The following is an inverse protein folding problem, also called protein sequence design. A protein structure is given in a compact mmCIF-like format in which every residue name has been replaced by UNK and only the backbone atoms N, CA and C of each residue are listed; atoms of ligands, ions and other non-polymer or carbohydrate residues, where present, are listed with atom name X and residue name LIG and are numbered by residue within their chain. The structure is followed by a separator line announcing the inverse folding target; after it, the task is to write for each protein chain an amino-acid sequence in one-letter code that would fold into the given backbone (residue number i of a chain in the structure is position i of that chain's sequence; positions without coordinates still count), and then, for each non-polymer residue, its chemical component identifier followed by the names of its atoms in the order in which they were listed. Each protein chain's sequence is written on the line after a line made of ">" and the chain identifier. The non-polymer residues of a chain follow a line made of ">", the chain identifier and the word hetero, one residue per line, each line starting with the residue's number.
data_IF_969812111172
#
_entry.id   IF_969812111172
#
_cell.length_a   1.000
_cell.length_b   1.000
_cell.length_c   1.000
_cell.angle_alpha   90.00
_cell.angle_beta   90.00
_cell.angle_gamma   90.00
#
_symmetry.space_group_name_H-M   'P 1'
#
loop_
_entity.id
_entity.type
_entity.pdbx_description
1 polymer ?
#
# COMPACT_ATOMS: atom_id res chain seq x y z
N UNK A 1 11.09 30.16 -3.68
CA UNK A 1 9.68 29.66 -3.04
C UNK A 1 9.21 28.45 -4.93
N UNK A 2 9.52 29.44 -5.98
CA UNK A 2 9.58 28.86 -7.50
C UNK A 2 9.99 27.46 -7.08
N UNK A 3 11.55 27.01 -6.83
CA UNK A 3 11.37 25.81 -7.09
C UNK A 3 10.90 24.92 -6.13
N UNK A 4 10.25 24.78 -4.67
CA UNK A 4 10.39 24.45 -3.88
C UNK A 4 8.70 23.75 -4.49
N UNK A 5 7.81 24.74 -5.14
CA UNK A 5 6.42 24.17 -6.18
C UNK A 5 7.09 23.11 -6.86
N UNK A 6 8.08 23.78 -7.90
CA UNK A 6 8.39 23.06 -8.77
C UNK A 6 8.81 21.30 -8.56
N UNK A 7 9.06 21.24 -7.30
CA UNK A 7 9.88 20.42 -6.92
C UNK A 7 8.21 19.46 -6.62
N UNK A 8 7.58 20.14 -5.63
CA UNK A 8 6.11 19.53 -5.20
C UNK A 8 5.26 19.04 -6.25
N UNK A 9 5.06 19.82 -7.31
CA UNK A 9 5.07 19.23 -8.90
C UNK A 9 5.40 17.64 -9.35
N UNK A 10 6.55 17.77 -9.34
CA UNK A 10 7.16 16.51 -9.86
C UNK A 10 7.12 15.68 -8.94
N UNK A 11 7.54 15.74 -8.08
CA UNK A 11 7.68 14.90 -7.04
C UNK A 11 6.09 13.96 -6.87
N UNK A 12 5.10 14.83 -6.91
CA UNK A 12 3.77 14.39 -6.80
C UNK A 12 3.25 13.60 -8.29
N UNK A 13 3.48 14.16 -9.47
CA UNK A 13 3.38 13.54 -11.13
C UNK A 13 4.06 12.67 -10.69
N UNK A 14 5.25 11.97 -10.75
CA UNK A 14 6.02 11.04 -10.95
C UNK A 14 5.09 9.95 -9.51
N UNK A 15 4.92 10.68 -8.91
CA UNK A 15 4.55 9.41 -7.78
C UNK A 15 2.89 9.18 -8.26
N UNK A 16 2.40 9.75 -9.12
CA UNK A 16 1.10 9.00 -9.66
C UNK A 16 1.13 7.94 -10.60
N UNK A 17 2.08 8.50 -11.34
CA UNK A 17 2.34 7.90 -12.74
C UNK A 17 3.04 6.61 -12.07
N UNK A 18 4.04 6.82 -11.16
CA UNK A 18 4.54 5.43 -11.24
C UNK A 18 3.58 4.22 -10.15
N UNK A 19 2.65 4.89 -9.53
CA UNK A 19 1.83 3.79 -8.76
C UNK A 19 0.71 3.38 -9.43
N UNK A 20 0.11 4.43 -10.87
CA UNK A 20 -0.43 3.79 -11.87
C UNK A 20 0.34 2.82 -12.60
N UNK A 21 1.30 3.25 -13.14
CA UNK A 21 1.84 2.21 -13.76
C UNK A 21 1.96 0.84 -12.93
N UNK A 22 2.78 0.44 -11.58
CA UNK A 22 2.68 -0.77 -10.50
C UNK A 22 1.13 -1.13 -10.71
N UNK A 23 -0.25 -0.41 -10.34
CA UNK A 23 -1.46 -0.90 -10.65
C UNK A 23 -1.76 -1.65 -12.04
N UNK A 24 -1.38 -1.19 -12.50
CA UNK A 24 -1.65 -1.83 -14.68
C UNK A 24 -0.53 -2.95 -14.40
N UNK A 25 0.58 -2.67 -13.89
CA UNK A 25 1.36 -3.59 -14.22
C UNK A 25 0.85 -5.36 -13.37
N UNK A 26 0.73 -4.88 -12.26
CA UNK A 26 -0.01 -5.99 -11.20
C UNK A 26 -1.34 -6.50 -11.70
N UNK A 27 -2.16 -5.91 -12.57
CA UNK A 27 -3.51 -6.30 -13.13
C UNK A 27 -3.11 -6.77 -14.44
N UNK A 28 -2.44 -7.22 -14.99
CA UNK A 28 -1.53 -7.05 -16.35
C UNK A 28 -0.79 -8.77 -15.99
N UNK A 29 -0.25 -8.65 -15.15
CA UNK A 29 1.32 -9.97 -14.81
C UNK A 29 0.14 -11.44 -15.45
N UNK A 30 0.71 -12.25 -15.84
CA UNK A 30 0.25 -13.82 -16.08
C UNK A 30 0.07 -14.49 -14.97
N UNK A 31 -0.70 -15.23 -15.01
CA UNK A 31 -0.91 -16.06 -14.19
C UNK A 31 -0.28 -16.65 -13.07
N UNK A 32 -0.15 -16.43 -11.97
CA UNK A 32 0.43 -16.84 -11.08
C UNK A 32 0.40 -18.73 -10.76
N UNK A 33 1.46 -19.18 -10.21
CA UNK A 33 1.56 -20.39 -9.99
C UNK A 33 0.42 -20.11 -9.00
N UNK A 34 -0.66 -20.91 -8.68
CA UNK A 34 -1.61 -20.77 -7.80
C UNK A 34 -1.37 -21.70 -6.78
N UNK A 35 -1.21 -21.29 -5.65
CA UNK A 35 -1.60 -21.75 -4.18
C UNK A 35 -3.29 -21.89 -3.72
N UNK A 36 -3.70 -22.73 -4.31
CA UNK A 36 -5.31 -23.15 -3.44
C UNK A 36 -4.89 -22.82 -1.32
N UNK A 37 -4.97 -21.39 -1.35
CA UNK A 37 -4.73 -21.79 0.73
C UNK A 37 -5.98 -21.07 1.39
N UNK A 38 -6.66 -22.39 1.70
CA UNK A 38 -7.67 -22.27 2.54
C UNK A 38 -7.15 -21.78 4.19
N UNK A 39 -8.38 -21.10 4.82
CA UNK A 39 -9.99 -20.86 4.41
C UNK A 39 -9.95 -19.54 3.40
N UNK A 40 -10.74 -19.59 2.39
CA UNK A 40 -10.53 -18.34 1.77
C UNK A 40 -11.76 -18.04 1.98
N UNK A 41 -11.69 -15.97 2.27
CA UNK A 41 -13.10 -15.73 2.91
C UNK A 41 -14.04 -15.14 2.10
N UNK A 42 -14.39 -15.59 0.62
CA UNK A 42 -15.75 -15.39 -0.23
C UNK A 42 -16.69 -16.73 -0.20
N UNK A 43 -15.68 -18.24 0.55
CA UNK A 43 -16.55 -18.82 0.54
C UNK A 43 -17.33 -19.17 1.92
N UNK A 44 -18.64 -19.60 1.38
CA UNK A 44 -19.55 -20.35 3.18
C UNK A 44 -18.75 -20.89 3.66
N UNK A 45 -17.85 -21.99 3.67
CA UNK A 45 -17.14 -23.04 4.62
C UNK A 45 -16.29 -22.40 5.20
N UNK A 46 -15.43 -21.05 5.11
CA UNK A 46 -14.21 -20.59 5.19
C UNK A 46 -14.65 -20.10 7.04
N UNK A 47 -15.49 -20.12 7.50
CA UNK A 47 -16.19 -20.20 9.36
C UNK A 47 -15.20 -21.35 9.73
N UNK A 48 -15.14 -22.35 8.92
CA UNK A 48 -14.98 -23.71 9.59
C UNK A 48 -13.34 -24.10 9.34
N UNK A 49 -12.78 -22.93 8.02
CA UNK A 49 -11.57 -23.46 7.72
C UNK A 49 -11.88 -24.26 6.46
N UNK A 50 -13.20 -24.73 6.10
CA UNK A 50 -13.40 -25.20 4.79
C UNK A 50 -12.99 -25.11 3.72
N UNK A 51 -13.41 -25.78 2.47
CA UNK A 51 -13.20 -25.49 1.17
C UNK A 51 -14.93 -26.25 0.08
N UNK A 52 -14.48 -25.63 -1.50
CA UNK A 52 -15.66 -26.50 -2.40
C UNK A 52 -15.23 -27.96 -2.30
N UNK A 53 -14.12 -28.36 -2.26
CA UNK A 53 -13.66 -29.51 -2.56
C UNK A 53 -14.64 -30.65 -1.30
N UNK A 54 -14.69 -30.09 -0.71
CA UNK A 54 -15.30 -31.17 0.17
C UNK A 54 -16.72 -31.36 -0.19
N UNK A 55 -17.51 -30.70 -1.09
CA UNK A 55 -18.87 -31.18 -1.91
C UNK A 55 -18.29 -32.17 -3.30
N UNK A 56 -18.95 -33.34 -2.83
CA UNK A 56 -19.20 -34.36 -4.12
C UNK A 56 -19.44 -33.79 -5.38
N UNK A 57 -18.96 -34.36 -6.47
CA UNK A 57 -19.16 -33.18 -7.67
C UNK A 57 -19.19 -31.51 -7.39
N UNK A 58 -18.08 -31.17 -6.85
CA UNK A 58 -18.09 -29.31 -6.78
C UNK A 58 -18.21 -28.73 -8.02
N UNK A 59 -17.43 -29.29 -9.52
CA UNK A 59 -17.25 -28.94 -10.48
C UNK A 59 -18.53 -28.75 -11.54
N UNK A 60 -19.64 -29.45 -10.96
CA UNK A 60 -21.07 -29.31 -11.49
C UNK A 60 -21.67 -28.14 -10.92
N UNK A 61 -21.42 -27.78 -10.27
CA UNK A 61 -22.15 -27.25 -9.00
C UNK A 61 -21.68 -25.59 -9.51
N UNK A 62 -22.78 -24.88 -9.24
CA UNK A 62 -22.65 -23.16 -8.95
C UNK A 62 -21.49 -22.42 -7.58
N UNK A 63 -20.40 -22.25 -7.94
CA UNK A 63 -19.94 -21.33 -6.94
C UNK A 63 -20.48 -20.56 -6.02
N UNK A 64 -20.76 -20.72 -4.80
CA UNK A 64 -21.23 -19.52 -3.59
C UNK A 64 -20.08 -18.74 -3.22
N UNK A 65 -19.99 -17.62 -3.70
CA UNK A 65 -18.90 -16.71 -3.33
C UNK A 65 -19.82 -15.95 -2.75
N UNK A 66 -18.99 -15.19 -1.87
CA UNK A 66 -19.46 -13.63 -0.86
C UNK A 66 -19.03 -12.49 -1.16
N UNK A 67 -18.41 -11.23 -1.59
CA UNK A 67 -17.65 -10.33 -1.75
C UNK A 67 -17.87 -9.51 -0.37
N UNK A 68 -18.58 -9.84 0.31
CA UNK A 68 -18.47 -8.92 1.76
C UNK A 68 -17.53 -9.74 2.52
N UNK A 69 -17.00 -11.51 2.73
CA UNK A 69 -16.22 -11.66 3.42
C UNK A 69 -14.78 -11.18 2.72
N UNK A 70 -14.40 -11.10 1.92
CA UNK A 70 -13.46 -10.56 1.30
C UNK A 70 -12.96 -9.32 1.69
N UNK A 71 -13.94 -8.33 1.35
CA UNK A 71 -14.12 -7.01 1.77
C UNK A 71 -13.56 -7.08 3.47
N UNK A 72 -14.48 -7.32 4.00
CA UNK A 72 -14.22 -7.42 5.84
C UNK A 72 -13.09 -8.36 6.43
N UNK A 73 -12.32 -9.23 5.37
CA UNK A 73 -11.17 -9.55 6.07
C UNK A 73 -9.98 -8.85 5.33
N UNK A 74 -10.15 -8.02 4.61
CA UNK A 74 -9.42 -7.17 3.75
C UNK A 74 -9.37 -5.79 4.61
N UNK A 75 -10.20 -5.51 4.90
CA UNK A 75 -10.29 -4.40 6.03
C UNK A 75 -9.93 -4.80 7.41
N UNK A 76 -10.29 -5.65 7.68
CA UNK A 76 -9.44 -6.02 9.46
C UNK A 76 -8.11 -5.73 8.98
N UNK A 77 -7.50 -6.49 8.16
CA UNK A 77 -5.99 -6.86 7.81
C UNK A 77 -4.59 -5.42 7.33
N UNK A 78 -5.78 -4.23 6.58
CA UNK A 78 -5.81 -3.14 6.08
C UNK A 78 -5.77 -1.86 7.45
N UNK A 79 -7.24 -2.01 8.39
CA UNK A 79 -7.11 -1.17 9.44
C UNK A 79 -6.63 -1.49 10.33
N UNK A 80 -6.89 -2.66 10.90
CA UNK A 80 -6.27 -3.56 12.64
C UNK A 80 -4.82 -4.35 12.39
N UNK A 81 -4.42 -4.32 10.85
CA UNK A 81 -3.24 -5.80 10.99
C UNK A 81 -3.17 -6.81 11.79
N UNK A 82 -4.09 -7.36 11.14
CA UNK A 82 -4.74 -8.38 11.89
C UNK A 82 -3.98 -9.81 11.84
N UNK A 83 -3.24 -10.27 11.41
CA UNK A 83 -2.35 -11.04 11.29
C UNK A 83 -1.10 -11.28 12.14
N UNK A 84 -0.92 -9.54 12.29
CA UNK A 84 0.53 -9.06 13.09
C UNK A 84 -0.24 -9.29 14.92
N UNK A 85 -1.59 -9.29 14.69
CA UNK A 85 -1.90 -9.30 16.16
C UNK A 85 -1.91 -10.75 16.32
N UNK A 86 -2.83 -11.79 16.00
CA UNK A 86 -2.80 -12.86 15.67
C UNK A 86 -1.35 -13.73 16.11
N UNK A 87 -0.63 -13.53 15.10
CA UNK A 87 0.93 -14.17 15.35
C UNK A 87 2.16 -13.61 15.90
N UNK A 88 1.83 -11.82 15.84
CA UNK A 88 3.54 -11.55 16.41
C UNK A 88 2.94 -10.19 17.45
N UNK A 89 1.83 -11.07 18.55
CA UNK A 89 1.14 -9.74 19.01
C UNK A 89 2.63 -8.32 19.91
N UNK A 90 3.59 -9.08 20.17
CA UNK A 90 4.74 -8.05 20.43
C UNK A 90 4.68 -7.26 19.81
N UNK A 91 4.98 -7.55 18.22
CA UNK A 91 4.99 -6.41 17.26
C UNK A 91 3.92 -5.64 17.26
N UNK A 92 2.83 -5.97 17.20
CA UNK A 92 1.71 -5.16 16.97
C UNK A 92 1.47 -4.04 18.09
N UNK A 93 1.47 -4.05 18.91
CA UNK A 93 1.33 -2.89 20.07
C UNK A 93 2.58 -1.55 19.61
N UNK A 94 3.75 -2.09 18.58
CA UNK A 94 4.14 -0.60 17.96
C UNK A 94 4.03 -0.61 16.47
N UNK A 95 3.24 -1.39 15.93
CA UNK A 95 2.78 -1.47 14.07
C UNK A 95 1.66 -0.93 14.03
N UNK A 96 0.39 -1.37 14.82
CA UNK A 96 -0.64 -0.80 15.06
C UNK A 96 -0.66 0.51 14.80
N UNK A 97 -0.16 1.18 16.11
CA UNK A 97 -0.47 2.67 16.32
C UNK A 97 0.64 3.63 15.40
N UNK A 98 1.51 3.37 14.85
CA UNK A 98 2.24 3.67 13.82
C UNK A 98 1.87 3.86 12.22
N UNK A 99 0.99 2.47 12.14
CA UNK A 99 0.22 2.72 10.97
C UNK A 99 -1.01 3.85 11.34
N UNK A 100 -1.99 3.40 12.19
CA UNK A 100 -2.89 4.17 12.96
C UNK A 100 -1.88 6.02 12.53
N UNK A 101 -0.93 6.31 13.30
CA UNK A 101 -0.58 7.58 12.97
C UNK A 101 -0.74 7.79 11.10
N UNK A 102 -0.14 6.98 10.40
CA UNK A 102 -0.07 6.83 9.04
C UNK A 102 -1.45 7.46 8.78
N UNK A 103 -2.57 6.38 9.13
CA UNK A 103 -3.98 6.75 8.34
C UNK A 103 -4.75 8.28 9.21
N UNK A 104 -3.97 8.51 10.08
CA UNK A 104 -4.38 9.77 10.66
C UNK A 104 -3.90 10.75 9.78
N UNK A 105 -2.57 11.14 9.54
CA UNK A 105 -1.76 12.06 8.34
C UNK A 105 -2.84 11.98 7.01
N UNK A 106 -3.01 10.62 6.44
CA UNK A 106 -3.83 10.54 5.40
C UNK A 106 -5.44 11.34 5.33
N UNK A 107 -6.02 10.94 6.55
CA UNK A 107 -7.37 11.81 7.30
C UNK A 107 -7.21 13.47 7.30
N UNK A 108 -5.84 13.74 7.93
CA UNK A 108 -5.66 15.00 8.25
C UNK A 108 -5.22 15.70 6.72
N UNK A 109 -4.38 15.42 5.34
CA UNK A 109 -4.09 15.67 3.96
C UNK A 109 -5.74 16.00 3.84
N UNK A 110 -6.50 15.35 4.34
CA UNK A 110 -8.07 14.95 3.10
C UNK A 110 -8.43 16.38 3.72
N UNK A 111 -8.56 16.63 5.30
CA UNK A 111 -9.04 17.99 5.84
C UNK A 111 -8.47 19.18 5.50
N UNK A 112 -7.03 19.46 5.13
CA UNK A 112 -6.16 20.15 4.87
C UNK A 112 -7.06 20.55 3.70
N UNK A 113 -6.82 19.41 2.69
CA UNK A 113 -7.73 19.55 1.82
C UNK A 113 -9.37 19.98 0.79
N UNK A 114 -9.96 19.84 2.04
CA UNK A 114 -11.01 20.52 2.23
C UNK A 114 -11.49 21.83 2.76
N UNK A 115 -10.69 21.84 3.73
CA UNK A 115 -10.35 23.53 4.49
C UNK A 115 -9.93 24.11 3.16
N UNK A 116 -8.95 23.86 2.23
CA UNK A 116 -8.48 24.66 1.56
C UNK A 116 -9.33 24.97 0.42
N UNK A 117 -10.26 23.98 -0.15
CA UNK A 117 -11.17 24.20 -0.87
C UNK A 117 -12.67 25.13 -0.35
N UNK A 118 -13.03 25.15 1.16
CA UNK A 118 -13.85 25.82 1.58
C UNK A 118 -13.34 26.96 1.80
N UNK A 119 -12.26 27.74 1.86
CA UNK A 119 -11.38 28.87 1.87
C UNK A 119 -11.60 29.46 0.09
N UNK A 120 -11.08 28.92 -0.71
CA UNK A 120 -11.56 29.16 -2.18
C UNK A 120 -12.62 29.58 -2.39
N UNK A 121 -13.99 29.22 -1.88
CA UNK A 121 -15.18 29.29 -2.07
C UNK A 121 -15.87 30.37 -0.82
N UNK A 122 -14.71 31.04 -0.17
CA UNK A 122 -14.89 32.16 1.15
C UNK A 122 -15.43 32.19 2.09
N UNK A 123 -15.14 30.60 2.66
CA UNK A 123 -15.06 29.97 3.92
C UNK A 123 -14.13 30.29 4.65
N UNK A 124 -13.63 31.04 5.53
CA UNK A 124 -12.19 30.94 6.55
C UNK A 124 -12.89 30.15 7.16
N UNK A 125 -11.83 29.65 7.29
CA UNK A 125 -11.38 28.15 8.47
C UNK A 125 -10.93 28.89 9.61
N UNK A 126 -11.45 28.81 10.96
CA UNK A 126 -11.39 29.16 11.88
C UNK A 126 -11.93 29.07 13.21
N UNK A 127 -11.46 28.86 14.58
CA UNK A 127 -12.07 28.75 15.77
C UNK A 127 -13.78 29.48 15.77
N UNK A 128 -13.61 30.19 15.86
CA UNK A 128 -14.70 31.04 15.65
C UNK A 128 -15.39 31.39 15.01
N UNK A 129 -15.41 30.58 13.56
CA UNK A 129 -16.41 30.50 12.08
C UNK A 129 -17.83 29.79 12.50
N UNK A 130 -18.06 30.16 11.50
CA UNK A 130 -19.89 29.35 11.86
C UNK A 130 -19.86 28.28 10.36
N UNK A 131 -20.94 27.07 10.90
CA UNK A 131 -21.35 26.48 10.21
C UNK A 131 -20.11 24.88 10.61
N UNK A 132 -19.24 24.43 9.64
CA UNK A 132 -18.51 23.61 9.61
C UNK A 132 -17.13 24.29 9.39
N UNK A 133 -17.20 24.91 9.27
CA UNK A 133 -15.46 25.77 9.94
C UNK A 133 -14.59 25.30 11.27
N UNK A 134 -15.59 25.16 12.16
CA UNK A 134 -15.19 25.14 13.72
C UNK A 134 -14.82 23.74 13.66
N UNK A 135 -15.56 22.87 13.06
CA UNK A 135 -15.31 21.42 12.86
C UNK A 135 -14.04 20.82 12.44
N UNK A 136 -13.99 21.48 10.78
CA UNK A 136 -12.39 21.23 10.35
C UNK A 136 -11.43 21.83 10.99
N UNK A 137 -11.92 23.37 11.53
CA UNK A 137 -10.36 23.53 12.08
C UNK A 137 -9.88 22.85 13.40
N UNK A 138 -10.81 22.21 14.48
CA UNK A 138 -10.85 21.53 15.70
C UNK A 138 -10.04 20.06 15.21
N UNK A 139 -10.63 19.33 14.08
CA UNK A 139 -10.24 18.09 13.65
C UNK A 139 -9.18 17.67 12.80
N UNK A 140 -8.55 18.93 12.01
CA UNK A 140 -7.20 19.29 11.74
C UNK A 140 -6.07 19.57 12.63
N UNK A 141 -6.15 20.21 13.54
CA UNK A 141 -5.21 20.36 14.70
C UNK A 141 -5.35 18.96 15.73
N UNK A 142 -6.35 18.39 16.05
CA UNK A 142 -6.34 17.44 16.99
C UNK A 142 -5.75 15.60 16.10
N UNK A 143 -6.36 15.84 14.69
CA UNK A 143 -5.73 14.78 13.92
C UNK A 143 -4.36 14.72 13.41
N UNK A 144 -3.74 16.00 12.85
CA UNK A 144 -2.50 16.20 12.94
C UNK A 144 -1.86 15.73 14.20
N UNK A 145 -1.84 16.61 15.25
CA UNK A 145 -0.97 15.95 16.43
C UNK A 145 -0.57 14.75 16.87
N UNK A 146 -2.01 14.04 17.27
CA UNK A 146 -2.59 12.75 17.19
C UNK A 146 -1.52 12.04 16.23
N UNK A 147 -1.85 12.30 14.79
CA UNK A 147 -0.98 11.56 13.79
C UNK A 147 0.48 11.54 14.17
N UNK A 148 1.06 12.95 14.08
CA UNK A 148 2.52 13.05 14.25
C UNK A 148 3.16 12.46 15.37
N UNK A 149 2.45 12.36 17.03
CA UNK A 149 2.93 11.91 18.32
C UNK A 149 3.21 10.58 17.69
N UNK A 150 2.45 9.56 17.32
CA UNK A 150 1.93 8.22 16.51
C UNK A 150 3.21 8.05 15.73
N UNK A 151 3.08 8.33 14.46
CA UNK A 151 3.87 7.95 14.01
C UNK A 151 5.32 8.48 14.50
N UNK A 152 5.81 9.18 15.16
CA UNK A 152 7.21 9.62 15.54
C UNK A 152 7.39 8.55 17.12
N UNK A 153 6.46 8.28 17.87
CA UNK A 153 6.95 7.66 18.86
C UNK A 153 6.99 6.26 18.42
N UNK A 154 5.83 5.57 18.05
CA UNK A 154 6.17 4.69 17.16
C UNK A 154 6.74 4.11 16.13
N UNK A 155 7.63 4.81 15.21
CA UNK A 155 8.33 4.80 14.05
C UNK A 155 10.47 4.92 15.28
N UNK A 156 10.31 5.21 16.05
CA UNK A 156 11.35 5.12 17.00
C UNK A 156 11.38 3.77 17.52
N UNK A 157 10.02 3.49 18.19
CA UNK A 157 9.73 2.19 19.22
C UNK A 157 10.36 0.58 17.88
N UNK A 158 9.74 1.40 16.50
CA UNK A 158 9.89 0.11 15.37
C UNK A 158 11.20 0.02 15.06
N UNK A 159 12.30 1.17 14.99
CA UNK A 159 13.24 1.27 14.51
C UNK A 159 14.53 0.29 15.81
N UNK A 160 13.97 0.87 17.10
CA UNK A 160 14.97 0.05 18.53
C UNK A 160 14.48 -1.53 18.37
N UNK A 161 13.21 -1.70 18.08
CA UNK A 161 12.62 -3.45 17.94
C UNK A 161 13.25 -3.85 17.01
N UNK A 162 13.54 -3.16 15.39
CA UNK A 162 14.40 -3.96 14.45
C UNK A 162 15.87 -3.98 15.12
N UNK A 163 16.47 -3.03 15.98
CA UNK A 163 17.83 -3.39 16.21
C UNK A 163 18.32 -4.73 17.32
N UNK A 164 17.39 -4.57 17.98
CA UNK A 164 16.78 -5.54 19.36
C UNK A 164 16.69 -7.15 19.17
N UNK A 165 15.71 -6.96 18.10
CA UNK A 165 14.90 -8.46 17.69
C UNK A 165 16.59 -8.77 17.18
N UNK A 166 16.75 -10.36 17.90
CA UNK A 166 17.78 -11.05 16.50
C UNK A 166 16.85 -11.54 15.19
N UNK A 167 15.87 -11.75 15.52
CA UNK A 167 14.87 -12.69 14.09
C UNK A 167 14.89 -11.39 13.32
N UNK A 168 14.19 -10.58 14.11
CA UNK A 168 13.97 -8.93 13.37
C UNK A 168 15.43 -8.80 12.01
N UNK A 169 16.25 -8.68 13.04
CA UNK A 169 17.60 -8.15 11.79
C UNK A 169 18.14 -9.12 11.01
N UNK A 170 18.05 -10.47 11.48
CA UNK A 170 18.24 -11.37 9.97
C UNK A 170 17.21 -11.50 8.84
N UNK A 171 16.39 -10.71 8.76
CA UNK A 171 15.72 -10.52 7.60
C UNK A 171 15.39 -8.74 7.31
N UNK A 172 16.23 -7.68 8.18
CA UNK A 172 16.29 -6.79 7.59
C UNK A 172 17.44 -6.19 6.86
N UNK A 173 17.15 -5.99 5.39
CA UNK A 173 17.96 -4.79 4.85
C UNK A 173 18.46 -3.61 5.06
N UNK A 174 19.47 -3.00 4.97
CA UNK A 174 19.54 -1.47 5.34
C UNK A 174 18.32 -0.52 4.29
N UNK A 175 17.57 -0.80 3.78
CA UNK A 175 16.63 0.01 3.44
C UNK A 175 15.38 0.03 4.18
N UNK A 176 15.16 -1.38 4.99
CA UNK A 176 14.31 -1.15 5.82
C UNK A 176 14.73 -0.16 7.15
N UNK A 177 15.74 -0.26 7.61
CA UNK A 177 15.97 0.76 8.57
C UNK A 177 15.85 2.18 8.08
N UNK A 178 16.59 2.26 6.85
CA UNK A 178 16.34 3.90 5.91
C UNK A 178 14.82 4.09 5.80
N UNK A 179 14.02 3.23 5.15
CA UNK A 179 12.79 4.03 5.38
C UNK A 179 12.34 4.55 6.72
N UNK A 180 12.11 3.86 8.03
CA UNK A 180 11.93 4.15 9.20
C UNK A 180 12.43 5.56 9.73
N UNK A 181 13.55 5.85 9.09
CA UNK A 181 14.67 6.73 9.59
C UNK A 181 14.28 7.53 8.82
N UNK A 182 14.11 7.62 7.33
CA UNK A 182 13.33 9.02 6.13
C UNK A 182 11.97 9.51 6.88
N UNK A 183 10.77 8.69 7.55
CA UNK A 183 9.48 8.83 7.61
C UNK A 183 9.95 9.31 9.16
N UNK A 184 10.93 8.62 9.99
CA UNK A 184 10.90 9.64 11.12
C UNK A 184 11.60 11.40 11.18
N UNK A 185 11.99 11.24 10.29
CA UNK A 185 12.51 12.81 9.49
C UNK A 185 11.63 13.90 9.40
N UNK A 186 10.65 13.22 8.46
CA UNK A 186 9.90 13.86 7.55
C UNK A 186 8.93 14.06 8.56
N UNK A 187 8.37 13.26 9.64
CA UNK A 187 7.94 13.69 10.66
C UNK A 187 8.05 14.94 11.64
N UNK A 188 9.49 14.48 12.07
CA UNK A 188 10.31 15.34 13.24
C UNK A 188 10.24 16.41 12.56
N UNK A 189 10.61 17.19 11.16
CA UNK A 189 10.90 18.19 10.61
C UNK A 189 9.24 18.92 10.64
N UNK A 190 8.04 17.75 10.40
CA UNK A 190 6.70 18.70 10.26
C UNK A 190 6.79 18.53 11.92
N UNK A 191 7.24 18.28 13.19
CA UNK A 191 7.52 19.23 14.35
C UNK A 191 7.44 20.48 14.17
N UNK A 192 9.11 20.84 13.97
CA UNK A 192 9.61 21.63 13.77
C UNK A 192 8.68 22.63 12.94
N UNK A 193 7.63 22.25 11.61
CA UNK A 193 7.09 23.22 11.18
C UNK A 193 6.12 23.64 11.60
N UNK A 194 5.02 22.83 12.52
CA UNK A 194 4.40 22.99 13.26
C UNK A 194 4.71 24.52 14.20
N UNK A 195 5.74 24.30 14.69
CA UNK A 195 5.73 25.63 15.62
C UNK A 195 5.74 26.80 14.93
N UNK A 196 5.95 26.81 13.41
CA UNK A 196 5.37 28.12 12.87
C UNK A 196 4.06 28.19 12.71
N UNK A 197 3.33 26.95 12.80
CA UNK A 197 1.78 27.15 12.16
C UNK A 197 1.02 25.95 12.78
N UNK A 198 0.83 26.95 14.00
CA UNK A 198 0.37 25.65 14.88
C UNK A 198 -0.98 25.76 14.66
N UNK A 199 -2.06 26.24 13.77
CA UNK A 199 -3.04 26.01 13.51
C UNK A 199 -3.36 25.60 12.33
N UNK A 200 -2.44 25.32 11.50
CA UNK A 200 -2.17 24.92 10.48
C UNK A 200 -3.19 25.73 9.15
N UNK A 201 -2.76 26.90 9.56
CA UNK A 201 -3.45 28.09 8.79
C UNK A 201 -2.34 28.04 7.27
N UNK A 202 -1.05 28.07 7.50
CA UNK A 202 -0.28 28.34 6.13
C UNK A 202 -0.10 26.63 5.29
N UNK A 203 -0.23 25.84 6.17
CA UNK A 203 -0.85 24.57 5.19
C UNK A 203 -1.88 24.66 4.50
N UNK A 204 -2.57 25.28 4.42
CA UNK A 204 -3.94 25.27 4.02
C UNK A 204 -3.49 26.53 3.11
N UNK A 205 -3.40 27.25 2.96
CA UNK A 205 -2.74 28.17 2.31
C UNK A 205 -1.73 27.62 1.30
N UNK A 206 -0.87 26.76 1.54
CA UNK A 206 0.25 26.11 0.64
C UNK A 206 -1.00 24.88 -0.42
N UNK A 207 -2.05 24.60 0.75
CA UNK A 207 -2.65 23.15 -0.33
C UNK A 207 -3.65 23.93 -1.62
N UNK A 208 -4.32 25.35 -1.07
CA UNK A 208 -4.97 26.53 -1.98
C UNK A 208 -4.32 26.93 -2.89
N UNK A 209 -2.45 27.23 -3.15
CA UNK A 209 -2.32 28.09 -3.95
C UNK A 209 -1.71 26.77 -4.65
N UNK A 210 -1.11 25.07 -4.25
CA UNK A 210 -1.34 24.31 -5.15
C UNK A 210 -2.09 24.27 -5.90
N UNK A 211 -3.61 24.18 -5.66
CA UNK A 211 -4.92 24.04 -6.34
C UNK A 211 -4.65 24.83 -7.86
N UNK A 212 -4.66 26.49 -7.02
CA UNK A 212 -5.13 26.92 -8.25
C UNK A 212 -4.03 27.82 -9.13
N UNK A 213 -2.79 26.99 -8.69
CA UNK A 213 -1.50 27.22 -9.13
C UNK A 213 -1.14 28.69 -9.24
N UNK A 214 -1.33 29.14 -7.53
CA UNK A 214 -0.49 30.53 -7.47
C UNK A 214 0.79 30.43 -6.52
N UNK A 215 1.79 31.20 -6.53
CA UNK A 215 3.22 31.13 -6.25
C UNK A 215 2.94 30.77 -4.90
N UNK A 216 3.56 30.00 -4.34
CA UNK A 216 3.56 29.71 -2.67
C UNK A 216 3.65 30.74 -2.06
N UNK A 217 3.32 30.86 -0.45
CA UNK A 217 3.74 31.87 0.00
C UNK A 217 4.96 31.98 1.08
N UNK A 218 5.51 32.99 1.70
CA UNK A 218 6.72 32.78 2.18
C UNK A 218 6.31 31.80 3.02
N UNK A 219 7.82 31.47 3.52
CA UNK A 219 7.64 30.05 4.70
C UNK A 219 8.62 29.88 5.43
N UNK A 220 8.70 29.56 7.19
CA UNK A 220 10.02 29.33 7.48
C UNK A 220 11.18 28.70 7.28
N UNK A 221 12.33 28.05 7.47
CA UNK A 221 13.33 27.34 6.98
C UNK A 221 12.49 25.97 7.17
N UNK A 222 12.47 25.74 8.13
CA UNK A 222 11.81 24.33 9.00
C UNK A 222 10.52 24.25 8.04
N UNK A 223 9.40 24.71 7.48
CA UNK A 223 8.58 23.88 6.68
C UNK A 223 9.11 23.95 5.44
N UNK A 224 9.97 25.17 4.86
CA UNK A 224 10.48 24.43 3.84
C UNK A 224 11.38 23.10 3.80
N UNK A 225 12.25 23.24 4.49
CA UNK A 225 12.98 21.66 4.77
C UNK A 225 11.72 20.54 5.05
N UNK A 226 10.78 21.00 5.84
CA UNK A 226 9.58 19.56 5.96
C UNK A 226 9.17 19.28 4.41
N UNK A 227 8.40 20.55 3.65
CA UNK A 227 7.99 20.10 2.24
C UNK A 227 9.01 19.41 1.29
N UNK A 228 9.82 19.92 1.57
CA UNK A 228 11.16 19.05 0.88
C UNK A 228 11.49 17.66 1.26
N UNK A 229 11.57 17.29 2.10
CA UNK A 229 11.82 16.44 2.49
C UNK A 229 10.01 14.91 2.11
N UNK A 230 9.04 15.71 2.49
CA UNK A 230 7.91 15.29 2.21
C UNK A 230 7.76 15.17 0.63
N UNK A 231 7.88 15.90 0.33
CA UNK A 231 8.29 15.54 -1.60
C UNK A 231 9.07 14.66 -1.93
N UNK A 232 10.23 14.75 -1.51
CA UNK A 232 10.81 13.46 -1.66
C UNK A 232 10.42 11.91 -1.03
N UNK A 233 9.43 11.96 -0.20
CA UNK A 233 9.74 11.08 0.45
C UNK A 233 7.87 9.94 -0.07
N UNK A 234 7.37 11.31 -0.88
CA UNK A 234 6.77 10.63 -1.82
C UNK A 234 6.92 9.68 -2.79
N UNK A 235 8.13 10.39 -3.41
CA UNK A 235 8.35 10.02 -4.89
C UNK A 235 9.51 8.57 -4.45
N UNK A 236 10.39 8.97 -2.97
CA UNK A 236 10.71 7.70 -2.33
C UNK A 236 9.74 6.61 -2.33
N UNK A 237 8.53 7.04 -1.64
CA UNK A 237 7.66 5.88 -1.59
C UNK A 237 7.32 4.91 -2.97
N UNK A 238 6.61 5.83 -4.04
CA UNK A 238 6.52 5.28 -5.38
C UNK A 238 7.41 4.72 -5.67
N UNK A 239 8.95 4.87 -5.93
CA UNK A 239 10.04 4.12 -6.36
C UNK A 239 10.55 2.80 -5.70
N UNK A 240 10.01 2.57 -4.26
CA UNK A 240 10.62 1.38 -3.53
C UNK A 240 9.43 0.61 -3.12
N UNK A 241 9.80 -0.50 -2.37
CA UNK A 241 8.99 -1.21 -1.45
C UNK A 241 8.05 -0.86 -0.61
N UNK A 242 8.43 0.38 -0.37
CA UNK A 242 7.05 0.58 0.15
C UNK A 242 5.53 0.98 -0.34
N UNK A 243 5.48 0.97 -1.47
CA UNK A 243 4.34 0.46 -2.35
C UNK A 243 3.51 -0.41 -1.73
N UNK A 244 4.26 -1.29 -0.72
CA UNK A 244 3.29 -2.55 -0.39
C UNK A 244 1.81 -2.26 -0.21
N UNK A 245 1.29 -1.26 -0.01
CA UNK A 245 0.07 -1.58 0.40
C UNK A 245 -0.80 -1.72 -1.23
N UNK A 246 -0.72 -1.32 -2.27
CA UNK A 246 -0.50 -1.91 -3.52
C UNK A 246 -0.31 -3.03 -3.46
N UNK A 247 0.22 -3.83 -3.63
CA UNK A 247 1.17 -5.12 -3.59
C UNK A 247 0.43 -6.07 -2.63
N UNK A 248 -0.33 -5.30 -1.62
CA UNK A 248 -0.88 -6.49 -0.78
C UNK A 248 -2.77 -6.51 -0.90
N UNK A 249 -2.64 -5.64 -1.60
CA UNK A 249 -4.29 -5.47 -2.23
C UNK A 249 -4.32 -7.00 -3.29
N UNK A 250 -3.06 -6.74 -4.06
CA UNK A 250 -3.03 -7.75 -5.31
C UNK A 250 -2.97 -8.86 -4.41
N UNK A 251 -1.64 -9.11 -3.90
CA UNK A 251 -1.38 -10.42 -3.36
C UNK A 251 -2.72 -11.19 -2.64
N UNK A 252 -3.99 -10.25 -2.15
CA UNK A 252 -4.56 -11.16 -1.45
C UNK A 252 -5.80 -11.32 -2.35
N UNK A 253 -5.67 -10.62 -3.43
CA UNK A 253 -6.93 -11.24 -4.38
C UNK A 253 -6.27 -12.20 -5.08
N UNK A 254 -5.39 -11.64 -5.86
CA UNK A 254 -4.65 -12.68 -6.57
C UNK A 254 -3.87 -14.07 -6.54
N UNK A 255 -3.48 -14.23 -5.45
CA UNK A 255 -2.72 -15.32 -4.63
C UNK A 255 -3.42 -15.80 -3.80
N UNK A 256 -3.38 -15.26 -2.40
CA UNK A 256 -4.11 -15.70 -1.13
C UNK A 256 -5.58 -16.70 -1.47
N UNK A 257 -6.39 -15.82 -2.50
CA UNK A 257 -8.10 -16.04 -2.45
C UNK A 257 -7.74 -16.31 -3.67
N UNK A 258 -7.13 -17.06 -4.42
CA UNK A 258 -7.79 -16.93 -5.87
C UNK A 258 -7.80 -18.50 -6.20
N UNK A 259 -9.25 -18.94 -5.85
CA UNK A 259 -9.32 -20.43 -5.66
C UNK A 259 -10.25 -20.83 -7.15
N UNK A 260 -9.74 -19.89 -7.75
CA UNK A 260 -11.33 -20.11 -9.17
C UNK A 260 -10.55 -20.92 -9.82
N UNK A 261 -11.50 -22.22 -9.95
CA UNK A 261 -10.95 -23.62 -10.79
C UNK A 261 -11.06 -23.56 -12.47
N UNK A 262 -9.82 -24.04 -12.40
CA UNK A 262 -9.22 -23.97 -13.96
C UNK A 262 -10.67 -24.90 -14.88
N UNK A 263 -11.84 -24.24 -14.97
CA UNK A 263 -12.70 -25.67 -15.89
C UNK A 263 -12.41 -25.48 -17.57
N UNK A 264 -13.14 -26.28 -17.99
CA UNK A 264 -12.79 -26.13 -19.58
C UNK A 264 -13.96 -25.13 -19.90
N UNK A 265 -12.97 -24.85 -20.96
CA UNK A 265 -13.47 -23.05 -21.53
C UNK A 265 -13.24 -22.31 -20.55
N UNK A 266 -13.03 -22.04 -19.64
CA UNK A 266 -12.62 -20.71 -18.36
C UNK A 266 -11.82 -19.79 -18.87
N UNK A 267 -11.83 -18.78 -19.11
CA UNK A 267 -10.73 -17.85 -18.70
C UNK A 267 -9.57 -17.84 -18.32
N UNK A 268 -9.55 -18.68 -17.27
CA UNK A 268 -8.31 -19.79 -17.08
C UNK A 268 -7.59 -20.25 -18.16
N UNK A 269 -7.98 -21.87 -18.48
CA UNK A 269 -7.54 -21.93 -19.35
C UNK A 269 -7.22 -21.80 -20.67
N UNK A 270 -8.11 -20.36 -21.31
CA UNK A 270 -7.46 -19.65 -22.35
C UNK A 270 -6.10 -18.96 -21.18
N UNK A 271 -6.12 -18.38 -20.60
CA UNK A 271 -4.51 -17.84 -20.02
C UNK A 271 -3.65 -19.14 -20.13
N UNK A 272 -3.67 -19.83 -19.67
CA UNK A 272 -2.57 -21.19 -19.66
C UNK A 272 -2.46 -21.50 -20.99
N UNK A 273 -3.38 -21.61 -21.83
CA UNK A 273 -3.09 -22.05 -23.47
C UNK A 273 -1.80 -20.86 -24.10
N UNK A 274 -2.73 -19.22 -23.68
CA UNK A 274 -2.04 -18.53 -24.19
C UNK A 274 -0.27 -18.50 -23.77
N UNK A 275 -0.42 -18.94 -22.12
CA UNK A 275 1.18 -18.87 -21.87
C UNK A 275 1.88 -19.81 -22.28
N UNK A 276 1.26 -21.03 -22.38
CA UNK A 276 2.38 -22.59 -23.33
C UNK A 276 2.85 -22.08 -24.52
N UNK A 277 2.28 -21.21 -25.02
CA UNK A 277 2.70 -20.65 -26.44
C UNK A 277 3.89 -19.46 -26.28
N UNK A 278 4.04 -19.01 -24.95
CA UNK A 278 5.53 -18.30 -24.11
C UNK A 278 6.45 -18.91 -24.72
N UNK A 279 7.79 -18.08 -25.01
CA UNK A 279 9.21 -19.41 -25.14
C UNK A 279 9.82 -19.42 -24.33
N UNK A 280 10.23 -20.47 -23.95
CA UNK A 280 10.99 -20.85 -23.11
C UNK A 280 12.12 -19.77 -22.97
N UNK A 281 12.67 -18.74 -21.77
CA UNK A 281 13.70 -18.24 -21.58
C UNK A 281 15.21 -18.60 -20.96
N UNK A 282 14.32 -19.57 -19.92
CA UNK A 282 15.81 -20.27 -19.21
C UNK A 282 16.47 -21.15 -19.75
N UNK A 283 17.83 -21.11 -19.48
CA UNK A 283 18.76 -21.84 -20.03
C UNK A 283 19.16 -22.78 -18.87
N UNK A 284 18.64 -23.89 -19.05
CA UNK A 284 19.27 -25.23 -18.16
C UNK A 284 19.72 -26.10 -19.14
N UNK A 285 20.40 -27.44 -18.43
CA UNK A 285 21.20 -28.28 -19.35
C UNK A 285 19.78 -29.77 -19.86
N UNK A 286 18.62 -29.58 -19.05
CA UNK A 286 17.64 -30.28 -19.26
C UNK A 286 16.51 -29.63 -20.27
N UNK A 287 16.89 -28.09 -20.84
CA UNK A 287 15.43 -27.23 -21.13
C UNK A 287 16.17 -26.94 -22.49
N UNK A 288 15.02 -27.43 -23.76
CA UNK A 288 15.68 -27.21 -24.69
C UNK A 288 15.78 -25.34 -25.17
N UNK A 289 16.80 -24.59 -25.85
CA UNK A 289 16.85 -23.68 -26.16
C UNK A 289 15.47 -23.11 -27.19
N UNK A 290 15.03 -21.80 -26.99
CA UNK A 290 14.21 -21.61 -28.31
C UNK A 290 12.52 -22.47 -28.29
N UNK A 291 12.29 -23.39 -27.51
CA UNK A 291 11.10 -23.82 -27.63
C UNK A 291 10.32 -23.50 -26.70
N UNK A 292 8.54 -23.36 -27.25
CA UNK A 292 7.57 -22.98 -26.24
C UNK A 292 7.66 -23.86 -25.03
N UNK A 293 6.29 -23.41 -23.99
CA UNK A 293 6.34 -24.30 -22.85
C UNK A 293 5.50 -25.35 -23.19
N UNK A 294 4.57 -24.86 -24.29
CA UNK A 294 3.79 -26.46 -24.29
C UNK A 294 4.96 -27.65 -25.25
N UNK A 295 5.80 -26.78 -25.91
CA UNK A 295 6.65 -28.13 -26.61
C UNK A 295 7.37 -28.70 -25.82
N UNK A 296 8.32 -27.95 -25.03
CA UNK A 296 9.15 -28.50 -23.55
C UNK A 296 8.35 -29.72 -22.55
N UNK A 297 6.85 -29.17 -22.28
CA UNK A 297 6.20 -29.73 -21.64
C UNK A 297 5.89 -31.22 -22.11
N UNK A 298 5.73 -31.26 -23.37
CA UNK A 298 5.08 -32.29 -24.41
C UNK A 298 6.55 -33.48 -24.57
N UNK A 299 7.85 -33.25 -24.51
CA UNK A 299 8.99 -33.96 -25.14
C UNK A 299 9.34 -34.29 -24.02
N UNK A 300 9.44 -34.67 -22.48
CA UNK A 300 9.69 -35.33 -22.04
C UNK A 300 9.87 -37.08 -22.12
N UNK A 301 10.11 -37.49 -22.09
CA UNK A 301 10.68 -39.35 -22.53
C UNK A 301 11.22 -39.60 -20.99
N UNK A 302 10.90 -40.04 -19.73
CA UNK A 302 11.57 -40.60 -18.78
C UNK A 302 13.00 -41.39 -19.20
N UNK A 303 14.11 -41.30 -18.65
CA UNK A 303 15.22 -42.04 -19.24
C UNK A 303 14.92 -43.52 -19.17
N UNK A 304 14.17 -44.02 -18.47
CA UNK A 304 13.79 -45.53 -18.18
C UNK A 304 13.36 -45.97 -19.34
N UNK A 305 13.43 -45.62 -20.70
CA UNK A 305 13.01 -45.87 -21.74
C UNK A 305 14.24 -46.19 -22.90
N UNK A 306 15.34 -45.27 -22.78
CA UNK A 306 16.53 -45.42 -23.32
C UNK A 306 17.47 -46.20 -22.88
N UNK A 307 17.22 -47.88 -22.64
CA UNK A 307 17.95 -48.98 -22.79
C UNK A 307 17.33 -50.44 -22.13
#
# INVERSE_FOLDING_TARGET
>A
MIWLQALIYFCFAIFVIVLLGKVVKYATMPLNLRWELYPVPHEKKAEHGGSYYEEPEWWKKPREITLLGEIKEMLKEMLFIERVFKHKRSLWWLTYPFHLGIYLILVWFALIFIGAILELIGIPISASGSMISPVIYYLTLVVGVVAMILMFVFGIGLIVRRFSDPDMRKYSSFLDYFNLIFIIAVVGTGFAAWQSDPDFSLAREFMKDLIVLSPLPSASGATILHVTLLSLLFLYIACTKMTHFIGKYFTYHKILWDDEPNLRGSEIEKKVLNQLNYRVAWRGNHIKPEVTWAEEATKYVPKSQEE
#
